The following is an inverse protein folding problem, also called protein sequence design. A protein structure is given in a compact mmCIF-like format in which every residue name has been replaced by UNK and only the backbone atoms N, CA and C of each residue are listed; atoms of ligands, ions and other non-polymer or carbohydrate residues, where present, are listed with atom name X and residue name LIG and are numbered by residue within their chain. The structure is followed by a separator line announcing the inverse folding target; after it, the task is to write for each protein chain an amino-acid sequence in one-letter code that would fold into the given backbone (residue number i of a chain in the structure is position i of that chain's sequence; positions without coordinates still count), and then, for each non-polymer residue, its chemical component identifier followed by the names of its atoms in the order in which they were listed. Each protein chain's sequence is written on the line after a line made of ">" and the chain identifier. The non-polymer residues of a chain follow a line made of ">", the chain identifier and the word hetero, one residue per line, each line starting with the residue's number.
data_IF_546377474138
#
_entry.id   IF_546377474138
#
_cell.length_a   1.000
_cell.length_b   1.000
_cell.length_c   1.000
_cell.angle_alpha   90.00
_cell.angle_beta   90.00
_cell.angle_gamma   90.00
#
_symmetry.space_group_name_H-M   'P 1'
#
loop_
_entity.id
_entity.type
_entity.pdbx_description
1 polymer ?
#
# COMPACT_ATOMS: atom_id res chain seq x y z
N UNK A 1 -2.72 15.62 -20.44
CA UNK A 1 -3.27 15.19 -19.49
C UNK A 1 -4.41 15.51 -19.28
N UNK A 2 -5.76 14.57 -19.15
CA UNK A 2 -6.85 15.35 -18.83
C UNK A 2 -8.08 15.30 -17.96
N UNK A 3 -7.07 16.00 -16.88
CA UNK A 3 -8.20 16.30 -15.62
C UNK A 3 -8.34 17.68 -15.72
N UNK A 4 -9.69 17.54 -15.63
CA UNK A 4 -10.70 18.86 -15.38
C UNK A 4 -10.02 19.90 -14.30
N UNK A 5 -9.64 19.28 -13.10
CA UNK A 5 -9.21 20.56 -12.21
C UNK A 5 -7.68 19.86 -11.88
N UNK A 6 -6.42 20.10 -11.23
CA UNK A 6 -5.59 20.04 -10.66
C UNK A 6 -5.99 19.02 -9.51
N UNK A 7 -4.55 18.30 -9.52
CA UNK A 7 -4.21 17.27 -8.53
C UNK A 7 -4.42 18.06 -6.84
N UNK A 8 -4.95 17.27 -5.86
CA UNK A 8 -4.73 17.81 -4.26
C UNK A 8 -3.97 16.48 -4.05
N UNK A 9 -3.46 16.83 -2.44
CA UNK A 9 -2.74 16.04 -1.54
C UNK A 9 -3.85 15.05 -1.21
N UNK A 10 -3.65 13.74 -1.29
CA UNK A 10 -4.23 13.08 -0.75
C UNK A 10 -5.58 12.71 -1.81
N UNK A 11 -5.39 12.98 -3.41
CA UNK A 11 -6.21 12.69 -3.68
C UNK A 11 -6.63 11.21 -4.17
N UNK A 12 -7.37 10.54 -4.16
CA UNK A 12 -7.70 8.88 -4.55
C UNK A 12 -7.43 8.72 -6.15
N UNK A 13 -6.66 7.77 -6.79
CA UNK A 13 -7.26 8.22 -8.44
C UNK A 13 -7.41 6.50 -8.70
N UNK A 14 -7.79 6.77 -9.84
CA UNK A 14 -8.58 5.29 -10.42
C UNK A 14 -7.50 5.49 -11.80
N UNK A 15 -6.68 4.77 -12.42
CA UNK A 15 -5.75 4.81 -13.71
C UNK A 15 -6.06 3.71 -14.39
N UNK A 16 -6.15 4.72 -15.45
CA UNK A 16 -6.56 3.36 -16.57
C UNK A 16 -5.43 3.34 -17.96
N UNK A 17 -4.41 2.90 -18.12
CA UNK A 17 -3.68 2.28 -19.11
C UNK A 17 -4.15 2.01 -20.58
N UNK A 18 -4.12 3.02 -21.64
CA UNK A 18 -4.15 2.90 -23.21
C UNK A 18 -4.01 1.31 -23.17
N UNK A 19 -4.21 0.12 -23.84
CA UNK A 19 -3.72 -0.31 -24.43
C UNK A 19 -3.99 -1.85 -23.06
N UNK A 20 -4.46 -1.68 -21.55
CA UNK A 20 -4.56 -2.95 -20.66
C UNK A 20 -3.52 -2.47 -19.86
N UNK A 21 -2.19 -2.50 -19.79
CA UNK A 21 -0.88 -2.76 -19.78
C UNK A 21 -0.35 -1.42 -18.76
N UNK A 22 -0.34 -1.83 -17.45
CA UNK A 22 -0.05 -1.09 -16.87
C UNK A 22 1.70 -0.12 -16.36
N UNK A 23 1.71 0.90 -16.43
CA UNK A 23 2.83 1.53 -16.41
C UNK A 23 3.27 1.44 -17.88
N UNK A 24 2.59 1.05 -19.23
CA UNK A 24 3.03 1.44 -20.35
C UNK A 24 2.26 2.50 -21.11
N UNK A 25 2.98 3.75 -20.44
CA UNK A 25 3.23 5.20 -21.39
C UNK A 25 1.85 5.79 -20.46
N UNK A 26 1.49 6.68 -20.56
CA UNK A 26 0.75 7.20 -19.93
C UNK A 26 -1.07 7.04 -19.13
N UNK A 27 -1.18 7.21 -17.97
CA UNK A 27 -2.64 6.65 -17.86
C UNK A 27 -3.93 7.98 -17.97
N UNK A 28 -4.45 7.69 -18.63
CA UNK A 28 -5.77 8.23 -17.84
C UNK A 28 -6.04 8.32 -16.21
N UNK A 29 -6.38 9.53 -15.80
CA UNK A 29 -6.55 9.60 -14.19
C UNK A 29 -7.86 9.97 -14.04
N UNK A 30 -8.46 9.69 -13.19
CA UNK A 30 -10.02 9.93 -12.75
C UNK A 30 -9.73 9.80 -11.04
N UNK A 31 -10.99 10.42 -10.14
CA UNK A 31 -10.36 10.52 -9.04
C UNK A 31 -11.67 9.86 -8.32
N UNK A 32 -11.24 9.01 -7.63
CA UNK A 32 -12.06 8.22 -6.37
C UNK A 32 -12.66 9.08 -5.03
N UNK A 33 -13.27 9.77 -4.80
CA UNK A 33 -14.06 11.01 -3.98
C UNK A 33 -14.16 10.46 -2.52
N UNK A 34 -14.29 9.08 -2.80
CA UNK A 34 -14.36 8.36 -0.94
C UNK A 34 -13.07 7.70 -0.63
N UNK A 35 -11.63 7.38 -1.44
CA UNK A 35 -11.06 6.59 -1.44
C UNK A 35 -11.39 5.20 -0.92
N UNK A 36 -12.29 4.58 -1.51
CA UNK A 36 -12.84 3.11 -1.39
C UNK A 36 -13.77 3.00 -1.85
N UNK A 37 -15.38 3.51 -2.36
CA UNK A 37 -15.63 2.91 -3.17
C UNK A 37 -15.68 2.38 -4.67
N UNK A 38 -14.74 2.73 -5.08
CA UNK A 38 -14.40 2.53 -6.43
C UNK A 38 -12.82 1.54 -6.74
N UNK A 39 -12.22 1.38 -5.32
CA UNK A 39 -10.90 0.34 -5.40
C UNK A 39 -9.95 0.98 -5.92
N UNK A 40 -9.60 2.64 -5.62
CA UNK A 40 -8.81 3.31 -5.78
C UNK A 40 -7.05 2.37 -6.18
N UNK A 41 -6.38 2.64 -7.47
CA UNK A 41 -5.22 2.96 -8.27
C UNK A 41 -3.98 3.31 -7.07
N UNK A 42 -4.16 3.94 -6.49
CA UNK A 42 -3.40 4.61 -5.57
C UNK A 42 -3.72 6.25 -5.40
N UNK A 43 -2.60 7.31 -4.88
CA UNK A 43 -2.90 8.19 -4.52
C UNK A 43 -2.35 8.84 -4.32
N UNK A 44 -2.43 10.81 -4.40
CA UNK A 44 -1.26 11.50 -4.34
C UNK A 44 -0.99 11.97 -3.10
N UNK A 45 0.68 11.76 -2.77
CA UNK A 45 1.19 11.88 -1.58
C UNK A 45 2.15 12.82 -1.73
N UNK A 46 2.97 13.23 -2.45
CA UNK A 46 3.80 14.13 -2.50
C UNK A 46 3.54 15.42 -3.79
N UNK A 47 3.89 16.55 -3.79
CA UNK A 47 4.68 17.26 -4.99
C UNK A 47 5.86 17.52 -5.08
N UNK A 48 6.51 17.48 -6.41
CA UNK A 48 7.68 17.88 -6.46
C UNK A 48 8.14 19.45 -7.56
N UNK A 49 8.11 20.28 -6.95
CA UNK A 49 8.14 21.94 -7.73
C UNK A 49 8.76 21.99 -8.88
N UNK A 50 8.78 22.68 -9.58
CA UNK A 50 9.47 23.10 -10.67
C UNK A 50 9.76 24.45 -10.93
N UNK A 51 10.66 25.02 -11.93
CA UNK A 51 10.73 26.11 -11.93
C UNK A 51 10.17 26.52 -13.63
N UNK A 52 9.76 25.41 -14.71
CA UNK A 52 9.07 25.57 -15.79
C UNK A 52 9.01 24.20 -15.92
N UNK A 53 8.35 23.79 -17.18
CA UNK A 53 7.33 22.52 -17.78
C UNK A 53 8.17 21.77 -18.33
N UNK A 54 9.58 22.13 -18.37
CA UNK A 54 10.50 21.33 -19.44
C UNK A 54 11.31 20.67 -18.09
N UNK A 55 11.44 21.70 -16.61
CA UNK A 55 12.02 21.17 -15.84
C UNK A 55 11.06 20.19 -15.08
N UNK A 56 9.99 20.30 -15.13
CA UNK A 56 8.85 19.44 -14.58
C UNK A 56 8.88 18.01 -15.21
N UNK A 57 9.10 18.32 -16.59
CA UNK A 57 9.21 16.98 -17.81
C UNK A 57 10.85 15.95 -16.99
N UNK A 58 11.65 17.22 -17.06
CA UNK A 58 13.27 16.21 -16.77
C UNK A 58 13.93 15.95 -15.65
N UNK A 59 13.16 16.52 -14.58
CA UNK A 59 13.48 16.32 -13.57
C UNK A 59 12.01 15.32 -11.98
N UNK A 60 10.91 15.97 -12.58
CA UNK A 60 9.49 15.54 -12.23
C UNK A 60 9.59 13.86 -11.53
N UNK A 61 10.02 13.22 -12.59
CA UNK A 61 10.05 11.55 -12.09
C UNK A 61 10.91 11.18 -10.97
N UNK A 62 11.85 11.44 -11.17
CA UNK A 62 13.25 11.25 -10.35
C UNK A 62 12.77 12.02 -8.83
N UNK A 63 12.46 13.40 -8.80
CA UNK A 63 11.90 13.83 -7.64
C UNK A 63 10.93 12.76 -6.73
N UNK A 64 9.82 12.29 -7.47
CA UNK A 64 8.56 11.90 -7.38
C UNK A 64 9.20 10.51 -6.98
N UNK A 65 10.09 9.43 -7.55
CA UNK A 65 10.91 8.34 -7.13
C UNK A 65 11.39 8.89 -5.35
N UNK A 66 12.09 9.57 -5.60
CA UNK A 66 12.53 9.90 -4.01
C UNK A 66 11.71 10.31 -2.62
N UNK A 67 10.47 11.56 -3.39
CA UNK A 67 9.32 11.88 -2.11
C UNK A 67 8.25 10.45 -1.65
N UNK A 68 8.13 9.62 -2.53
CA UNK A 68 7.50 8.49 -2.25
C UNK A 68 8.13 7.13 -1.78
N UNK A 69 9.87 7.17 -1.68
CA UNK A 69 10.42 6.12 -1.06
C UNK A 69 9.90 5.43 -0.17
N UNK A 70 9.99 6.38 0.92
CA UNK A 70 9.60 6.22 2.59
C UNK A 70 8.14 5.09 2.47
N UNK A 71 7.30 5.59 1.85
CA UNK A 71 5.91 5.19 1.52
C UNK A 71 5.58 3.63 0.84
N UNK A 72 6.80 3.64 0.00
CA UNK A 72 6.68 2.74 -0.95
C UNK A 72 7.47 1.55 -0.37
N UNK A 73 8.37 1.85 0.99
CA UNK A 73 9.11 0.78 1.38
C UNK A 73 8.07 0.12 2.24
N UNK A 74 7.70 0.50 2.81
CA UNK A 74 6.20 -0.06 3.43
C UNK A 74 4.81 -0.60 2.95
N UNK A 75 5.12 -1.07 1.74
CA UNK A 75 3.89 -0.64 1.01
C UNK A 75 4.30 -2.45 -0.19
N UNK A 76 3.94 -3.23 0.05
CA UNK A 76 3.83 -4.56 -1.27
C UNK A 76 3.32 -3.91 -2.50
N UNK A 77 4.07 -4.54 -3.67
CA UNK A 77 3.57 -4.18 -5.00
C UNK A 77 3.82 -2.83 -5.46
N UNK A 78 3.99 -1.35 -4.94
CA UNK A 78 3.86 -0.60 -5.62
C UNK A 78 5.26 -0.16 -6.30
N UNK A 79 4.19 0.96 -7.48
CA UNK A 79 4.96 1.57 -7.72
C UNK A 79 4.95 3.61 -7.61
N UNK A 80 6.28 4.05 -8.00
CA UNK A 80 5.94 5.77 -8.05
C UNK A 80 5.24 5.97 -9.55
N UNK A 81 4.47 7.03 -9.59
CA UNK A 81 4.28 7.94 -10.68
C UNK A 81 4.12 9.01 -10.48
N UNK A 82 5.05 10.02 -11.68
CA UNK A 82 4.62 11.20 -11.59
C UNK A 82 3.83 11.69 -12.89
N UNK A 83 2.57 12.73 -12.37
CA UNK A 83 2.03 13.44 -13.07
C UNK A 83 2.82 14.76 -13.50
N UNK A 84 3.31 14.81 -14.56
CA UNK A 84 4.12 15.86 -15.20
C UNK A 84 2.79 16.83 -15.46
N UNK A 85 2.91 17.85 -15.39
CA UNK A 85 1.67 19.05 -16.18
C UNK A 85 2.23 19.17 -17.71
N UNK A 86 1.14 19.44 -18.68
CA UNK A 86 1.07 19.81 -19.81
C UNK A 86 2.13 21.24 -19.91
N UNK A 87 2.50 21.68 -20.68
CA UNK A 87 3.32 23.07 -20.84
C UNK A 87 2.23 24.35 -20.58
N UNK A 88 0.61 23.84 -21.25
CA UNK A 88 -0.05 24.67 -21.02
C UNK A 88 -0.85 25.07 -19.90
N UNK A 89 -0.46 23.49 -19.08
CA UNK A 89 -1.19 23.29 -17.72
C UNK A 89 -0.50 23.44 -16.87
N UNK A 90 0.89 23.57 -16.79
CA UNK A 90 2.04 24.07 -15.80
C UNK A 90 1.77 24.91 -14.72
N UNK A 91 1.11 26.64 -15.18
CA UNK A 91 0.76 27.03 -13.80
C UNK A 91 -0.76 27.07 -13.35
N UNK A 92 -1.56 26.11 -13.75
CA UNK A 92 -2.90 25.91 -13.84
C UNK A 92 -2.49 24.76 -12.42
N UNK A 93 -1.59 23.74 -12.64
CA UNK A 93 -1.02 22.26 -11.86
C UNK A 93 -0.29 23.43 -10.32
N UNK A 94 -0.06 24.83 -10.76
CA UNK A 94 0.66 25.12 -9.08
C UNK A 94 1.94 25.00 -9.40
N UNK A 95 2.61 24.78 -10.88
CA UNK A 95 4.02 24.75 -10.91
C UNK A 95 4.71 23.81 -10.30
N UNK A 96 3.89 22.49 -10.59
CA UNK A 96 4.54 21.16 -9.49
C UNK A 96 3.70 19.88 -10.30
N UNK A 97 4.99 18.49 -10.55
CA UNK A 97 4.27 17.37 -10.72
C UNK A 97 3.22 16.87 -9.48
N UNK A 98 2.96 16.10 -9.43
CA UNK A 98 1.86 15.19 -8.69
C UNK A 98 2.73 13.95 -8.40
N UNK A 99 3.07 13.71 -7.27
CA UNK A 99 3.74 12.22 -7.03
C UNK A 99 2.89 11.26 -6.43
N UNK A 100 2.58 10.12 -7.17
CA UNK A 100 2.14 9.07 -6.37
C UNK A 100 2.19 7.93 -6.29
N UNK A 101 1.62 7.25 -5.31
CA UNK A 101 1.92 5.61 -5.23
C UNK A 101 0.60 5.02 -5.87
N UNK A 102 1.14 4.49 -6.72
CA UNK A 102 0.15 3.61 -7.32
C UNK A 102 1.27 1.57 -7.11
N UNK A 103 -0.97 0.79 -7.30
CA UNK A 103 -0.70 -0.90 -7.06
C UNK A 103 0.28 -0.97 -8.78
N UNK A 104 1.46 -1.63 -8.65
CA UNK A 104 1.94 -2.12 -9.63
C UNK A 104 1.60 -3.00 -10.34
N UNK A 105 0.19 -4.33 -9.59
CA UNK A 105 -0.58 -4.92 -11.01
C UNK A 105 -1.84 -5.36 -10.68
N UNK A 106 -2.01 -4.08 -9.50
CA UNK A 106 -3.74 -3.67 -8.99
C UNK A 106 -3.88 -2.80 -8.29
N UNK A 107 -5.31 -2.57 -8.13
CA UNK A 107 -5.75 -1.41 -6.93
C UNK A 107 -5.18 -1.41 -5.75
N UNK A 108 -4.86 -0.44 -4.90
CA UNK A 108 -4.60 -0.26 -3.55
C UNK A 108 -5.98 -0.58 -2.42
N UNK A 109 -7.28 -0.13 -2.96
CA UNK A 109 -8.45 -0.43 -2.40
C UNK A 109 -8.37 1.23 -1.02
N UNK A 110 -7.48 1.68 -0.61
CA UNK A 110 -7.88 2.77 0.44
C UNK A 110 -6.93 3.70 0.19
N UNK A 111 -7.05 4.39 1.08
CA UNK A 111 -5.99 5.64 1.70
C UNK A 111 -4.43 5.09 2.19
N UNK A 112 -3.63 6.06 2.03
CA UNK A 112 -2.63 5.67 2.26
C UNK A 112 -1.51 6.17 3.55
N UNK A 113 -0.78 5.94 4.10
CA UNK A 113 0.37 6.53 5.36
C UNK A 113 -0.63 6.73 6.64
N UNK A 114 -0.42 7.88 6.73
CA UNK A 114 -1.11 8.78 7.68
C UNK A 114 -2.74 9.49 7.42
N UNK A 115 -2.93 9.11 6.12
CA UNK A 115 -4.47 9.54 5.75
C UNK A 115 -5.64 8.00 6.57
N UNK A 116 -5.03 6.83 6.46
CA UNK A 116 -5.28 5.73 7.36
C UNK A 116 -6.03 6.46 8.56
N UNK A 117 -7.42 5.99 9.08
CA UNK A 117 -8.21 6.45 9.64
C UNK A 117 -8.17 4.85 10.94
N UNK A 118 -7.50 4.95 12.29
CA UNK A 118 -7.56 4.08 12.94
C UNK A 118 -8.84 3.47 13.61
N UNK A 119 -9.81 2.15 13.54
CA UNK A 119 -10.69 1.54 14.05
C UNK A 119 -11.05 1.17 12.03
N UNK A 120 -10.43 1.46 10.98
CA UNK A 120 -10.92 1.61 9.76
C UNK A 120 -10.92 -0.47 9.42
N UNK A 121 -11.47 -1.45 8.95
CA UNK A 121 -11.21 -2.51 8.38
C UNK A 121 -10.32 -2.36 7.15
N UNK A 122 -9.72 -3.21 7.34
CA UNK A 122 -8.93 -3.20 5.94
C UNK A 122 -10.31 -4.14 4.57
N UNK A 123 -10.43 -3.16 3.27
CA UNK A 123 -10.68 -3.63 2.51
C UNK A 123 -10.22 -4.75 1.59
N UNK A 124 -8.68 -5.16 1.96
CA UNK A 124 -7.67 -5.53 0.65
C UNK A 124 -6.53 -5.45 1.52
N UNK A 125 -5.59 -6.73 1.34
CA UNK A 125 -4.27 -6.84 2.13
C UNK A 125 -3.10 -5.72 1.14
N UNK A 126 -3.47 -5.64 0.14
CA UNK A 126 -2.82 -4.34 -0.76
C UNK A 126 -2.60 -3.01 -0.02
N UNK A 127 -3.39 -2.70 0.88
CA UNK A 127 -3.14 -1.41 1.95
C UNK A 127 -2.60 -1.73 3.23
N UNK A 128 -2.24 -2.39 3.52
CA UNK A 128 -1.78 -2.99 4.56
C UNK A 128 0.11 -2.72 4.47
N UNK A 129 0.31 -2.33 5.44
CA UNK A 129 2.11 -1.23 6.06
C UNK A 129 2.57 -1.93 6.69
N UNK A 130 3.67 -1.95 5.96
CA UNK A 130 5.22 -2.50 7.64
C UNK A 130 4.46 -1.64 8.95
N UNK A 131 5.18 -2.25 9.89
CA UNK A 131 4.09 -2.10 10.99
C UNK A 131 2.83 -1.65 11.93
N UNK A 132 1.94 -1.79 10.63
CA UNK A 132 0.68 -1.59 11.00
C UNK A 132 0.94 -2.40 12.01
N UNK A 133 -0.45 -2.25 13.02
CA UNK A 133 -0.42 -2.74 14.12
C UNK A 133 -2.69 -3.26 14.29
N UNK A 134 -2.60 -4.58 14.06
CA UNK A 134 -4.23 -5.09 13.72
C UNK A 134 -4.69 -5.51 14.94
N UNK A 135 -5.61 -5.27 14.90
CA UNK A 135 -7.51 -5.30 15.71
C UNK A 135 -7.91 -6.78 15.08
N UNK A 136 -7.62 -7.92 15.38
CA UNK A 136 -8.38 -9.29 14.29
C UNK A 136 -9.68 -9.68 14.93
N UNK A 137 -10.13 -8.90 13.95
CA UNK A 137 -11.95 -9.55 14.43
C UNK A 137 -12.55 -10.81 14.25
N UNK A 138 -12.13 -11.41 12.91
CA UNK A 138 -12.19 -12.61 12.55
C UNK A 138 -10.82 -13.13 11.30
N UNK A 139 -10.93 -14.58 10.98
CA UNK A 139 -9.87 -14.62 10.25
C UNK A 139 -9.57 -13.92 8.68
N UNK A 140 -10.98 -12.86 8.53
CA UNK A 140 -11.09 -12.17 7.29
C UNK A 140 -11.18 -10.48 7.51
N UNK A 141 -11.30 -10.19 8.81
CA UNK A 141 -11.18 -9.09 9.17
C UNK A 141 -10.08 -8.58 9.94
N UNK A 142 -9.52 -7.59 9.62
CA UNK A 142 -8.36 -6.59 10.70
C UNK A 142 -8.77 -5.45 10.36
N UNK A 143 -8.42 -4.51 11.34
CA UNK A 143 -8.52 -3.35 11.86
C UNK A 143 -7.02 -2.42 12.12
N UNK A 144 -6.76 -1.60 11.59
CA UNK A 144 -6.11 -0.68 11.61
C UNK A 144 -6.17 0.07 13.35
N UNK A 145 -5.36 -0.12 14.10
CA UNK A 145 -5.06 0.57 15.38
C UNK A 145 -3.90 0.92 15.81
N UNK A 146 -3.55 1.91 16.69
CA UNK A 146 -2.55 2.17 17.26
C UNK A 146 -1.88 1.61 18.25
N UNK A 147 -0.43 0.93 17.59
CA UNK A 147 0.80 0.59 18.02
C UNK A 147 0.57 0.12 19.24
N UNK A 148 0.73 2.07 20.18
CA UNK A 148 0.89 2.58 21.42
C UNK A 148 0.04 1.75 22.57
N UNK A 149 -1.18 1.41 21.57
CA UNK A 149 -2.23 0.38 22.16
C UNK A 149 -2.01 -1.25 22.25
N UNK A 150 -3.33 -1.68 22.66
CA UNK A 150 -3.36 -2.97 22.88
C UNK A 150 -3.92 -4.14 20.93
N UNK A 151 -3.32 -4.68 20.85
CA UNK A 151 -3.37 -5.10 19.42
C UNK A 151 -3.00 -6.66 19.27
N UNK A 152 -3.62 -7.09 18.45
CA UNK A 152 -3.16 -8.86 18.00
C UNK A 152 -1.99 -8.67 17.28
N UNK A 153 -1.75 -8.46 16.20
CA UNK A 153 -0.77 -8.50 15.69
C UNK A 153 0.15 -7.33 14.35
N UNK A 154 1.39 -7.28 14.41
CA UNK A 154 1.91 -6.22 13.90
C UNK A 154 2.68 -6.91 12.69
N UNK A 155 2.30 -6.14 11.02
CA UNK A 155 2.61 -6.52 10.08
C UNK A 155 4.17 -6.40 9.94
N UNK A 156 4.98 -7.06 9.86
CA UNK A 156 6.22 -6.83 9.65
C UNK A 156 6.73 -7.04 7.97
N UNK A 157 6.42 -7.42 7.07
CA UNK A 157 6.82 -7.63 5.58
C UNK A 157 5.95 -7.79 4.95
N UNK A 158 6.36 -8.83 3.69
CA UNK A 158 6.02 -9.70 2.63
C UNK A 158 6.09 -10.38 2.22
N UNK A 159 5.42 -11.76 2.09
CA UNK A 159 6.25 -12.76 0.92
C UNK A 159 5.63 -12.39 -0.34
N UNK A 160 5.42 -13.62 -1.20
CA UNK A 160 4.92 -14.51 -2.26
C UNK A 160 5.15 -16.01 -2.23
N UNK A 161 3.78 -16.07 -2.83
CA UNK A 161 3.55 -17.54 -3.15
C UNK A 161 3.96 -18.06 -4.76
N UNK A 162 3.99 -19.42 -4.69
CA UNK A 162 4.00 -19.93 -6.22
C UNK A 162 2.74 -19.30 -7.11
N UNK A 163 2.59 -19.00 -8.69
CA UNK A 163 1.85 -18.49 -9.44
C UNK A 163 0.68 -19.69 -9.35
N UNK A 164 1.14 -21.00 -8.74
CA UNK A 164 0.28 -22.26 -9.11
C UNK A 164 -0.54 -21.96 -7.81
N UNK A 165 -0.14 -21.38 -6.98
CA UNK A 165 -1.07 -21.70 -5.50
C UNK A 165 -1.99 -20.93 -5.92
N UNK A 166 -3.22 -21.25 -5.13
CA UNK A 166 -4.48 -21.19 -5.06
C UNK A 166 -5.05 -20.28 -3.89
N UNK A 167 -5.63 -19.16 -3.75
CA UNK A 167 -6.08 -18.50 -2.50
C UNK A 167 -6.37 -19.78 -1.18
N UNK A 168 -7.02 -20.73 -1.89
CA UNK A 168 -7.74 -21.50 -0.54
C UNK A 168 -6.23 -22.11 -0.03
N UNK A 169 -5.13 -23.02 -0.62
CA UNK A 169 -3.89 -23.41 -0.05
C UNK A 169 -3.22 -22.68 0.47
N UNK A 170 -3.55 -21.03 -0.31
CA UNK A 170 -2.79 -19.93 0.55
C UNK A 170 -3.30 -19.37 2.15
N UNK A 171 -3.97 -19.76 2.12
CA UNK A 171 -5.23 -19.48 3.16
C UNK A 171 -4.15 -20.62 4.68
N UNK A 172 -3.42 -21.68 4.61
CA UNK A 172 -3.14 -22.99 5.12
C UNK A 172 -1.60 -22.92 5.24
N UNK A 173 -0.93 -22.39 4.40
CA UNK A 173 0.39 -22.32 3.93
C UNK A 173 0.99 -20.86 4.13
N UNK A 174 0.19 -19.69 3.92
CA UNK A 174 1.22 -18.60 4.05
C UNK A 174 1.87 -18.31 5.42
N UNK A 175 1.39 -19.03 7.08
CA UNK A 175 2.00 -18.65 8.08
C UNK A 175 3.28 -19.14 8.01
N UNK A 176 3.40 -20.29 7.44
CA UNK A 176 4.77 -20.93 7.30
C UNK A 176 5.98 -20.58 6.43
N UNK A 177 5.28 -19.73 5.32
CA UNK A 177 5.86 -19.18 4.24
C UNK A 177 6.45 -17.85 5.02
N UNK A 178 5.35 -16.83 6.11
CA UNK A 178 5.87 -16.01 6.80
C UNK A 178 7.38 -16.09 7.92
N UNK A 179 6.61 -17.73 8.18
CA UNK A 179 8.16 -17.79 9.21
C UNK A 179 9.09 -17.70 8.68
N UNK A 180 9.46 -18.60 7.26
CA UNK A 180 10.97 -18.80 6.92
C UNK A 180 11.45 -17.28 6.40
N UNK A 181 10.62 -16.56 5.28
CA UNK A 181 10.75 -15.37 4.82
C UNK A 181 10.67 -14.44 5.14
N UNK A 182 9.87 -14.07 6.37
CA UNK A 182 9.88 -12.84 7.29
C UNK A 182 9.63 -13.21 8.76
N UNK A 183 11.31 -13.72 9.07
CA UNK A 183 10.67 -14.33 10.58
C UNK A 183 10.53 -13.38 11.57
N UNK A 184 9.74 -13.25 12.43
CA UNK A 184 9.73 -12.50 13.57
C UNK A 184 11.07 -12.42 14.23
N UNK A 185 11.83 -13.29 14.70
CA UNK A 185 13.45 -13.46 15.35
C UNK A 185 14.13 -12.36 14.67
N UNK A 186 14.21 -11.97 13.50
CA UNK A 186 14.70 -11.07 12.41
C UNK A 186 14.17 -9.81 13.31
N UNK A 187 13.24 -9.61 13.44
CA UNK A 187 12.78 -7.62 14.15
C UNK A 187 12.96 -8.30 15.37
N UNK A 188 13.77 -8.97 16.38
CA UNK A 188 13.84 -9.07 17.80
C UNK A 188 12.54 -9.46 18.42
N UNK A 189 11.07 -10.17 17.83
CA UNK A 189 10.55 -10.82 18.61
C UNK A 189 10.89 -12.13 19.12
N UNK A 190 10.97 -12.49 20.62
CA UNK A 190 11.24 -13.67 21.20
C UNK A 190 10.50 -15.06 20.76
N UNK A 191 10.94 -16.09 20.19
CA UNK A 191 10.08 -17.43 19.53
C UNK A 191 9.58 -18.08 20.23
N UNK A 192 10.35 -18.02 21.72
CA UNK A 192 9.63 -18.51 23.15
C UNK A 192 7.97 -18.01 23.49
N UNK A 193 7.64 -16.71 22.80
CA UNK A 193 6.47 -15.83 23.40
C UNK A 193 6.01 -15.41 21.75
N UNK A 194 6.02 -15.37 20.77
CA UNK A 194 5.62 -15.16 19.29
C UNK A 194 6.07 -15.79 18.23
N UNK A 195 5.19 -15.72 17.20
CA UNK A 195 5.27 -16.83 16.07
C UNK A 195 4.92 -15.76 14.80
N UNK A 196 4.60 -16.31 13.64
CA UNK A 196 4.57 -15.60 12.27
C UNK A 196 3.05 -15.72 12.40
N UNK A 197 2.67 -14.42 11.72
CA UNK A 197 1.22 -14.84 11.67
C UNK A 197 1.14 -14.40 9.71
N UNK A 198 -0.23 -14.42 9.22
CA UNK A 198 -0.38 -14.01 7.51
C UNK A 198 -2.01 -13.53 7.62
N UNK A 199 -1.84 -12.47 6.60
CA UNK A 199 -3.06 -12.25 5.84
C UNK A 199 -3.51 -12.54 4.60
N UNK A 200 -4.06 -12.94 3.76
CA UNK A 200 -4.52 -13.36 2.45
C UNK A 200 -5.95 -12.58 1.94
N UNK A 201 -6.06 -11.82 0.66
CA UNK A 201 -7.33 -11.55 0.19
C UNK A 201 -7.29 -11.19 -1.34
N UNK A 202 -8.28 -11.47 -2.03
CA UNK A 202 -8.58 -11.55 -3.39
C UNK A 202 -7.94 -10.74 -4.41
N UNK A 203 -7.39 -9.66 -4.18
CA UNK A 203 -6.61 -8.31 -4.52
C UNK A 203 -5.37 -9.50 -5.46
N UNK A 204 -4.16 -9.62 -4.26
CA UNK A 204 -3.20 -10.13 -4.59
C UNK A 204 -3.38 -11.69 -5.48
N UNK A 205 -4.65 -12.28 -5.39
CA UNK A 205 -4.69 -13.24 -6.89
C UNK A 205 -5.40 -13.20 -7.87
N UNK A 206 -6.18 -12.08 -7.87
CA UNK A 206 -6.63 -11.47 -9.18
C UNK A 206 -6.24 -10.76 -9.75
N UNK A 207 -4.61 -10.16 -9.50
CA UNK A 207 -3.30 -9.13 -9.84
C UNK A 207 -2.19 -10.03 -10.54
N UNK A 208 -2.36 -11.57 -9.92
CA UNK A 208 -1.30 -12.70 -9.99
C UNK A 208 -0.39 -12.50 -9.39
N UNK A 209 0.00 -11.75 -8.48
CA UNK A 209 1.48 -10.92 -7.80
C UNK A 209 1.61 -12.39 -6.19
N UNK A 210 -0.41 -12.52 -6.01
CA UNK A 210 -0.03 -13.80 -4.87
C UNK A 210 1.34 -13.63 -3.53
N UNK A 211 0.81 -12.32 -3.62
CA UNK A 211 1.86 -11.30 -2.23
C UNK A 211 0.59 -12.05 -1.21
N UNK A 212 1.54 -12.22 -0.10
CA UNK A 212 1.03 -12.25 1.48
C UNK A 212 1.81 -11.22 2.47
N UNK A 213 0.86 -10.69 3.24
CA UNK A 213 1.41 -9.78 4.52
C UNK A 213 1.92 -11.04 5.74
N UNK A 214 3.17 -10.69 5.94
CA UNK A 214 3.53 -11.36 7.18
C UNK A 214 3.59 -10.29 8.19
N UNK A 215 3.09 -10.98 9.32
CA UNK A 215 2.59 -10.61 11.21
C UNK A 215 3.18 -11.47 12.02
N UNK A 216 3.53 -10.73 13.05
CA UNK A 216 3.73 -11.41 14.43
C UNK A 216 2.66 -11.12 14.96
N UNK A 217 2.64 -12.39 16.18
CA UNK A 217 1.07 -12.97 16.99
C UNK A 217 2.17 -13.22 17.89
N UNK A 218 1.47 -13.24 19.01
CA UNK A 218 1.86 -14.11 20.07
C UNK A 218 1.35 -15.52 20.08
N UNK A 219 2.01 -16.38 20.75
CA UNK A 219 1.57 -18.11 20.64
C UNK A 219 0.62 -18.38 21.15
N UNK A 220 0.05 -17.62 22.47
CA UNK A 220 -0.95 -18.18 23.25
C UNK A 220 -2.36 -17.07 22.81
N UNK A 221 -2.11 -16.63 21.71
CA UNK A 221 -3.61 -15.61 20.99
C UNK A 221 -3.83 -14.19 21.83
N UNK A 222 -3.18 -14.60 22.71
CA UNK A 222 -2.94 -12.97 23.94
C UNK A 222 -2.78 -11.77 22.97
N UNK A 223 -2.60 -10.71 23.61
CA UNK A 223 -2.50 -9.14 22.67
C UNK A 223 -1.37 -9.00 22.65
N UNK A 224 -1.05 -8.11 21.68
CA UNK A 224 0.31 -7.59 22.24
C UNK A 224 0.59 -6.06 22.32
N UNK A 225 1.29 -5.35 22.88
CA UNK A 225 1.09 -3.63 23.74
C UNK A 225 0.56 -3.62 24.11
N UNK A 226 0.96 -2.62 25.30
CA UNK A 226 0.00 -2.20 26.52
C UNK A 226 1.45 -2.46 28.04
N UNK A 227 0.88 -1.62 28.93
CA UNK A 227 1.36 -2.38 29.57
C UNK A 227 0.79 -3.63 30.59
N UNK A 228 1.23 -4.63 30.63
CA UNK A 228 1.32 -5.79 31.14
C UNK A 228 1.05 -5.67 32.87
N UNK A 229 0.17 -6.48 33.34
CA UNK A 229 -0.24 -6.16 34.98
C UNK A 229 0.92 -7.10 35.86
#
# INVERSE_FOLDING_TARGET
>A
MGLGKPLADGDCVLADWPGGTRFAGTPRLSLDPTCRDQAPDGQVVAFAEAASADEARKLGPARCEELTRELRDRLADVRSHAVVPSGTGFEAAGRRTACLVLGAHGPLYGPLGERRRFGTAFADTATMQKRDCLDVRSNREARLVPCGGRYDQQVLGFTRLGADVTLAEARTSSDAACARDVAPRDYGFDPSVYEAGSWTSDGPWKSGTHVVVCTVRRQNGGTMGGTEP
#
